data_IF_685711348981
#
_entry.id   IF_685711348981
#
_cell.length_a   1.000
_cell.length_b   1.000
_cell.length_c   1.000
_cell.angle_alpha   90.00
_cell.angle_beta   90.00
_cell.angle_gamma   90.00
#
_symmetry.space_group_name_H-M   'P 1'
#
loop_
_entity.id
_entity.type
_entity.pdbx_description
1 polymer ?
#
# COMPACT_ATOMS: atom_id res chain seq x y z
N UNK A 1 10.34 4.64 -14.15
CA UNK A 1 10.39 3.01 -13.80
C UNK A 1 11.41 3.09 -12.57
N UNK A 2 11.11 3.17 -11.66
CA UNK A 2 12.03 2.59 -9.96
C UNK A 2 11.42 1.27 -9.14
N UNK A 3 12.41 0.73 -8.58
CA UNK A 3 11.73 -0.48 -7.76
C UNK A 3 12.91 -0.50 -7.00
N UNK A 4 12.71 -1.09 -5.74
CA UNK A 4 13.74 -1.11 -4.54
C UNK A 4 12.90 -2.17 -3.83
N UNK A 5 13.98 -2.77 -2.78
CA UNK A 5 13.80 -4.57 -1.88
C UNK A 5 13.19 -3.15 -0.73
N UNK A 6 12.56 -3.98 0.05
CA UNK A 6 11.59 -3.33 1.18
C UNK A 6 11.50 -4.17 2.25
N UNK A 7 11.08 -4.29 3.15
CA UNK A 7 10.72 -5.36 4.78
C UNK A 7 8.83 -5.36 4.31
N UNK A 8 8.38 -6.26 5.18
CA UNK A 8 6.82 -6.64 4.56
C UNK A 8 6.70 -6.28 6.33
N UNK A 9 5.80 -5.20 6.88
CA UNK A 9 5.71 -4.90 7.65
C UNK A 9 5.04 -5.63 9.18
N UNK A 10 4.11 -6.24 8.03
CA UNK A 10 3.29 -7.81 9.03
C UNK A 10 4.24 -9.04 8.88
N UNK A 11 4.60 -9.49 7.61
CA UNK A 11 5.64 -10.54 7.89
C UNK A 11 7.17 -10.30 8.34
N UNK A 12 7.72 -9.29 8.60
CA UNK A 12 9.08 -8.99 8.28
C UNK A 12 10.20 -9.55 7.34
N UNK A 13 9.82 -10.03 6.29
CA UNK A 13 9.85 -10.65 4.64
C UNK A 13 10.56 -9.38 4.09
N UNK A 14 11.54 -9.78 2.97
CA UNK A 14 12.27 -8.72 2.03
C UNK A 14 11.46 -9.23 1.08
N UNK A 15 10.73 -8.08 0.21
CA UNK A 15 9.86 -8.02 -0.70
C UNK A 15 10.33 -7.15 -1.91
N UNK A 16 10.53 -7.45 -3.28
CA UNK A 16 10.62 -6.36 -3.80
C UNK A 16 9.18 -5.12 -4.25
N UNK A 17 9.47 -4.07 -4.21
CA UNK A 17 8.32 -3.14 -4.72
C UNK A 17 8.72 -2.62 -5.81
N UNK A 18 7.55 -2.22 -6.64
CA UNK A 18 7.96 -1.41 -7.70
C UNK A 18 6.89 0.19 -7.79
N UNK A 19 7.85 1.13 -7.34
CA UNK A 19 6.88 2.83 -7.11
C UNK A 19 6.03 3.16 -8.04
N UNK A 20 6.69 3.19 -9.52
CA UNK A 20 6.29 3.58 -10.36
C UNK A 20 6.77 2.82 -12.07
N UNK A 21 5.30 2.08 -12.46
CA UNK A 21 5.53 2.58 -14.09
C UNK A 21 4.93 3.13 -15.32
N UNK A 22 5.35 3.99 -15.96
CA UNK A 22 5.06 4.67 -16.92
C UNK A 22 5.30 4.47 -18.34
N UNK A 23 4.27 4.40 -19.23
CA UNK A 23 4.42 4.38 -20.67
C UNK A 23 3.88 5.55 -21.29
N UNK A 24 4.48 6.59 -21.94
CA UNK A 24 3.51 7.63 -22.42
C UNK A 24 3.09 7.16 -23.84
N UNK A 25 2.01 8.25 -23.79
CA UNK A 25 0.54 7.35 -24.80
C UNK A 25 0.95 7.15 -25.75
N UNK A 26 2.09 7.58 -26.47
CA UNK A 26 2.27 7.76 -28.01
C UNK A 26 3.29 6.02 -27.82
N UNK A 27 3.06 5.08 -27.10
CA UNK A 27 4.14 4.28 -26.62
C UNK A 27 3.89 3.26 -26.44
N UNK A 28 2.05 3.30 -26.03
CA UNK A 28 1.33 2.29 -25.67
C UNK A 28 0.96 1.01 -26.38
N UNK A 29 0.60 -0.11 -26.17
CA UNK A 29 0.00 -1.08 -26.79
C UNK A 29 1.13 -1.90 -27.37
N UNK A 30 2.39 -1.68 -27.37
CA UNK A 30 3.45 -2.01 -28.38
C UNK A 30 4.26 -3.16 -26.91
N UNK A 31 3.82 -3.39 -26.31
CA UNK A 31 4.69 -4.67 -25.25
C UNK A 31 5.54 -4.09 -24.23
N UNK A 32 5.95 -2.65 -24.45
CA UNK A 32 6.75 -2.11 -23.35
C UNK A 32 6.46 -1.83 -22.03
N UNK A 33 5.04 -1.92 -21.88
CA UNK A 33 5.11 -2.45 -20.61
C UNK A 33 5.55 -3.20 -19.34
N UNK A 34 5.26 -4.40 -20.49
CA UNK A 34 5.31 -5.69 -19.96
C UNK A 34 6.83 -5.92 -20.34
N UNK A 35 7.32 -5.54 -20.67
CA UNK A 35 9.12 -5.26 -21.01
C UNK A 35 9.68 -5.27 -19.69
N UNK A 36 9.41 -3.92 -19.51
CA UNK A 36 9.96 -3.47 -18.14
C UNK A 36 9.50 -3.96 -16.71
N UNK A 37 7.93 -4.39 -16.52
CA UNK A 37 7.75 -5.43 -15.68
C UNK A 37 8.13 -6.24 -15.45
N UNK A 38 9.04 -7.40 -16.40
CA UNK A 38 9.56 -8.50 -16.37
C UNK A 38 11.20 -8.27 -16.05
N UNK A 39 11.26 -6.89 -16.61
CA UNK A 39 13.00 -6.62 -15.92
C UNK A 39 13.27 -6.57 -14.99
N UNK A 40 12.22 -5.59 -14.51
CA UNK A 40 12.00 -5.45 -12.86
C UNK A 40 12.07 -6.71 -12.21
N UNK A 41 11.31 -7.59 -12.32
CA UNK A 41 11.01 -8.62 -11.67
C UNK A 41 11.91 -9.90 -10.93
N UNK A 42 12.79 -10.16 -12.82
CA UNK A 42 14.01 -10.26 -12.75
C UNK A 42 15.39 -9.39 -11.85
N UNK A 43 15.73 -8.44 -12.13
CA UNK A 43 16.47 -7.50 -10.81
C UNK A 43 16.11 -7.62 -9.30
N UNK A 44 15.00 -7.89 -9.13
CA UNK A 44 14.29 -7.69 -8.11
C UNK A 44 14.39 -9.23 -7.17
N UNK A 45 14.26 -10.22 -8.17
CA UNK A 45 14.57 -11.67 -7.27
C UNK A 45 16.25 -11.73 -7.35
N UNK A 46 16.95 -11.43 -8.69
CA UNK A 46 18.49 -10.90 -8.01
C UNK A 46 18.72 -10.57 -7.32
N UNK A 47 18.23 -9.73 -6.38
CA UNK A 47 18.45 -8.92 -5.17
C UNK A 47 17.44 -9.73 -3.77
N UNK A 48 17.22 -10.57 -4.17
CA UNK A 48 16.81 -11.60 -2.48
C UNK A 48 15.24 -11.53 -2.61
N UNK A 49 14.75 -10.69 -3.68
CA UNK A 49 13.01 -10.82 -3.26
C UNK A 49 12.69 -12.38 -3.31
N UNK A 50 11.28 -12.41 -2.10
CA UNK A 50 10.61 -13.36 -2.47
C UNK A 50 9.21 -13.01 -3.30
N UNK A 51 8.88 -12.26 -3.02
CA UNK A 51 7.55 -11.84 -3.92
C UNK A 51 7.82 -10.42 -4.36
N UNK A 52 7.04 -9.96 -5.15
CA UNK A 52 6.62 -8.99 -5.47
C UNK A 52 5.14 -7.99 -4.65
N UNK A 53 5.63 -6.89 -4.10
CA UNK A 53 4.32 -5.84 -4.34
C UNK A 53 4.15 -4.36 -5.23
N UNK A 54 3.64 -4.06 -5.31
CA UNK A 54 3.29 -2.70 -5.54
C UNK A 54 1.36 -1.98 -5.37
N UNK A 55 1.46 -0.97 -5.32
CA UNK A 55 0.14 0.29 -5.00
C UNK A 55 -0.42 0.15 -6.51
N UNK A 56 -1.48 0.11 -6.58
CA UNK A 56 -2.66 0.22 -7.43
C UNK A 56 -3.46 1.51 -6.79
N UNK A 57 -3.70 2.71 -7.83
CA UNK A 57 -4.96 3.35 -7.18
C UNK A 57 -6.47 2.61 -7.44
N UNK A 58 -7.45 3.13 -6.87
CA UNK A 58 -8.62 1.95 -6.44
C UNK A 58 -9.42 2.62 -7.85
N UNK A 59 -9.27 3.97 -8.76
CA UNK A 59 -9.89 4.22 -9.91
C UNK A 59 -9.07 4.27 -11.42
N UNK A 60 -7.88 3.19 -11.12
CA UNK A 60 -6.73 3.23 -12.32
C UNK A 60 -7.27 1.30 -12.70
N UNK A 61 -8.33 1.03 -12.68
CA UNK A 61 -9.14 0.09 -13.35
C UNK A 61 -8.10 -0.99 -14.67
N UNK A 62 -7.08 0.01 -15.50
CA UNK A 62 -6.72 -0.66 -16.13
C UNK A 62 -5.04 -0.75 -16.34
N UNK A 63 -4.31 -0.44 -15.09
CA UNK A 63 -3.21 -0.46 -14.10
C UNK A 63 -3.93 -1.61 -13.25
N UNK A 64 -4.81 -2.27 -12.71
CA UNK A 64 -5.38 -3.48 -12.01
C UNK A 64 -5.08 -4.62 -13.00
N UNK A 65 -5.52 -4.18 -14.36
CA UNK A 65 -6.20 -5.27 -15.09
C UNK A 65 -4.47 -5.45 -15.67
N UNK A 66 -3.76 -4.58 -15.84
CA UNK A 66 -2.22 -4.85 -16.80
C UNK A 66 -1.68 -5.91 -15.71
N UNK A 67 -1.30 -5.77 -13.97
CA UNK A 67 -0.76 -5.79 -13.10
C UNK A 67 -1.31 -7.44 -12.98
N UNK A 68 -2.75 -7.68 -13.23
CA UNK A 68 -3.37 -9.14 -12.72
C UNK A 68 -3.01 -10.05 -14.40
N UNK A 69 -3.03 -9.40 -15.16
CA UNK A 69 -2.34 -10.17 -16.57
C UNK A 69 -0.59 -10.76 -16.19
N UNK A 70 0.15 -9.83 -15.65
CA UNK A 70 1.03 -10.66 -15.12
C UNK A 70 0.80 -11.50 -13.95
N UNK A 71 0.20 -11.64 -13.08
CA UNK A 71 0.25 -12.77 -12.01
C UNK A 71 0.01 -12.46 -10.95
N UNK A 72 -0.02 -10.80 -10.82
CA UNK A 72 -0.07 -10.35 -9.68
C UNK A 72 -1.58 -10.45 -8.95
N UNK A 73 -1.85 -10.50 -7.68
CA UNK A 73 -3.25 -10.60 -7.59
C UNK A 73 -3.43 -9.99 -5.52
N UNK A 74 -4.80 -9.30 -5.53
CA UNK A 74 -4.41 -8.44 -4.81
C UNK A 74 -4.10 -9.12 -3.42
N UNK A 75 -3.09 -8.25 -2.45
CA UNK A 75 -2.99 -8.85 -1.07
C UNK A 75 -3.78 -7.93 0.24
N UNK A 76 -4.25 -7.05 0.28
CA UNK A 76 -4.19 -6.22 1.12
C UNK A 76 -5.14 -5.05 0.96
N UNK A 77 -6.23 -4.31 1.55
CA UNK A 77 -6.38 -3.20 0.97
C UNK A 77 -5.47 -1.73 2.17
N UNK A 78 -5.76 -0.33 1.20
CA UNK A 78 -5.15 0.62 1.83
C UNK A 78 -6.46 1.53 2.21
N UNK A 79 -6.53 1.32 3.28
CA UNK A 79 -7.46 2.29 4.20
C UNK A 79 -7.22 3.97 4.27
N UNK A 80 -7.89 5.06 3.66
CA UNK A 80 -7.56 6.21 3.81
C UNK A 80 -8.64 7.22 4.20
N UNK A 81 -8.17 8.21 5.26
CA UNK A 81 -9.27 8.68 5.70
C UNK A 81 -8.69 10.13 6.41
N UNK A 82 -9.75 11.33 6.96
CA UNK A 82 -9.00 12.64 7.63
C UNK A 82 -8.97 11.71 9.24
N UNK A 83 -8.13 12.19 9.98
CA UNK A 83 -8.06 11.84 11.28
C UNK A 83 -9.70 12.57 12.06
N UNK A 84 -10.19 12.02 13.04
CA UNK A 84 -11.20 13.02 13.56
C UNK A 84 -11.06 13.92 14.30
N UNK A 85 -11.87 14.93 13.70
CA UNK A 85 -11.76 16.07 14.90
C UNK A 85 -11.60 16.00 16.07
N UNK A 86 -11.10 16.57 17.31
CA UNK A 86 -10.47 16.72 18.72
C UNK A 86 -11.75 16.65 19.52
N UNK A 87 -12.75 17.05 18.70
CA UNK A 87 -14.32 17.36 19.37
C UNK A 87 -14.47 15.25 19.69
N UNK A 88 -14.16 14.12 18.68
CA UNK A 88 -14.41 12.74 18.95
C UNK A 88 -13.80 12.42 19.99
N UNK A 89 -12.73 12.61 20.55
CA UNK A 89 -12.01 11.93 21.66
C UNK A 89 -12.74 12.62 22.72
N UNK A 90 -13.95 13.21 23.29
CA UNK A 90 -14.14 13.27 24.90
C UNK A 90 -15.59 12.60 25.15
N UNK A 91 -16.15 12.49 24.00
CA UNK A 91 -17.81 11.73 24.07
C UNK A 91 -17.51 10.68 24.22
N UNK A 92 -16.43 9.53 24.49
CA UNK A 92 -16.53 8.01 24.46
C UNK A 92 -15.33 7.28 25.43
N UNK A 93 -15.18 8.37 26.50
CA UNK A 93 -14.00 7.84 27.45
C UNK A 93 -14.38 8.60 28.57
N UNK A 94 -15.42 9.09 28.90
CA UNK A 94 -16.00 8.89 30.43
C UNK A 94 -16.21 7.70 31.00
N UNK A 95 -15.53 7.35 31.69
CA UNK A 95 -15.82 6.27 32.48
C UNK A 95 -16.69 6.85 34.33
N UNK A 96 -17.75 5.91 34.22
CA UNK A 96 -18.05 6.57 35.54
C UNK A 96 -17.71 6.23 36.59
N UNK A 97 -16.72 6.63 36.97
CA UNK A 97 -15.95 6.42 38.48
C UNK A 97 -15.38 7.49 39.05
N UNK A 98 -15.88 9.03 38.54
CA UNK A 98 -14.71 10.28 39.86
C UNK A 98 -16.02 10.65 40.35
N UNK A 99 -17.02 10.72 40.70
CA UNK A 99 -17.87 11.17 41.77
C UNK A 99 -17.91 10.35 43.49
N UNK A 100 -16.85 11.07 43.80
CA UNK A 100 -16.81 10.83 45.29
C UNK A 100 -15.39 11.10 45.93
N UNK A 101 -15.08 12.72 45.66
CA UNK A 101 -14.98 13.09 47.27
C UNK A 101 -13.95 14.31 47.32
N UNK A 102 -14.83 15.52 47.66
CA UNK A 102 -14.35 16.69 48.10
C UNK A 102 -15.29 17.78 48.75
N UNK A 103 -15.97 17.58 50.17
CA UNK A 103 -15.92 18.79 50.81
C UNK A 103 -16.59 18.30 52.07
N UNK A 104 -15.83 18.23 53.18
CA UNK A 104 -15.88 19.62 54.15
C UNK A 104 -16.82 19.90 54.30
N UNK A 105 -17.85 19.67 55.20
CA UNK A 105 -17.79 19.72 56.68
C UNK A 105 -18.40 19.16 57.68
#
# INVERSE_FOLDING_TARGET
MSFQIRTNPFTQKAYGFIEDLYIAPSFRRRGYAQELAQAAFRELRQRGAQHIELDVLAHNEHALAFWQKQGLTLHHYVLTGPFPSEERYETHFLSPNESKNHKLV
#
